data_IF_011826656081
#
_entry.id   IF_011826656081
#
_cell.length_a   1.000
_cell.length_b   1.000
_cell.length_c   1.000
_cell.angle_alpha   90.00
_cell.angle_beta   90.00
_cell.angle_gamma   90.00
#
_symmetry.space_group_name_H-M   'P 1'
#
loop_
_entity.id
_entity.type
_entity.pdbx_description
1 polymer ?
#
# COMPACT_ATOMS: atom_id res chain seq x y z
N UNK A 1 7.17 -24.54 -25.44
CA UNK A 1 7.26 -23.90 -23.93
C UNK A 1 8.42 -23.32 -23.29
N UNK A 2 9.92 -23.74 -23.78
CA UNK A 2 10.78 -22.60 -23.16
C UNK A 2 10.40 -21.09 -23.59
N UNK A 3 10.00 -21.16 -24.57
CA UNK A 3 9.99 -19.47 -25.63
C UNK A 3 8.53 -18.51 -24.77
N UNK A 4 7.80 -19.34 -23.89
CA UNK A 4 6.93 -18.76 -23.75
C UNK A 4 6.91 -18.51 -22.39
N UNK A 5 8.00 -19.48 -21.34
CA UNK A 5 8.40 -18.93 -19.84
C UNK A 5 8.73 -17.59 -20.03
N UNK A 6 10.44 -17.50 -20.79
CA UNK A 6 11.28 -16.35 -21.43
C UNK A 6 10.60 -14.93 -21.77
N UNK A 7 9.16 -15.77 -22.15
CA UNK A 7 8.42 -14.40 -22.44
C UNK A 7 7.31 -13.92 -21.22
N UNK A 8 7.42 -14.77 -20.63
CA UNK A 8 6.49 -14.35 -19.05
C UNK A 8 7.17 -13.73 -18.50
N UNK A 9 9.01 -14.34 -18.26
CA UNK A 9 9.72 -13.79 -17.28
C UNK A 9 10.12 -12.61 -17.79
N UNK A 10 10.48 -11.94 -18.71
CA UNK A 10 10.59 -10.75 -19.20
C UNK A 10 9.43 -9.69 -19.42
N UNK A 11 8.50 -10.02 -19.16
CA UNK A 11 7.32 -9.08 -18.94
C UNK A 11 6.91 -8.91 -17.41
N UNK A 12 7.25 -10.32 -16.75
CA UNK A 12 7.87 -9.89 -14.95
C UNK A 12 8.58 -8.79 -14.57
N UNK A 13 9.79 -9.02 -15.26
CA UNK A 13 10.94 -8.13 -15.18
C UNK A 13 10.54 -6.32 -15.23
N UNK A 14 9.93 -6.30 -16.47
CA UNK A 14 9.46 -4.87 -16.81
C UNK A 14 8.37 -4.43 -16.02
N UNK A 15 7.51 -5.34 -15.42
CA UNK A 15 6.72 -4.78 -14.25
C UNK A 15 6.87 -3.79 -12.99
N UNK A 16 6.57 -2.74 -13.09
CA UNK A 16 6.82 -1.55 -11.99
C UNK A 16 5.83 -1.31 -11.00
N UNK A 17 6.04 -1.65 -9.95
CA UNK A 17 4.63 -1.08 -9.08
C UNK A 17 5.27 -0.01 -8.13
N UNK A 18 5.09 1.05 -8.40
CA UNK A 18 5.93 2.15 -7.53
C UNK A 18 5.11 3.63 -6.46
N UNK A 19 5.16 3.81 -5.42
CA UNK A 19 4.67 4.79 -4.87
C UNK A 19 6.02 6.26 -4.92
N UNK A 20 5.34 7.22 -5.21
CA UNK A 20 6.50 8.26 -5.42
C UNK A 20 5.80 9.47 -4.63
N UNK A 21 7.04 10.04 -3.47
CA UNK A 21 6.20 11.13 -2.68
C UNK A 21 7.02 12.38 -2.75
N UNK A 22 6.53 13.34 -3.03
CA UNK A 22 7.21 14.98 -3.31
C UNK A 22 6.57 15.69 -2.37
N UNK A 23 7.26 16.38 -1.61
CA UNK A 23 7.15 17.39 -0.65
C UNK A 23 6.06 18.47 -0.59
N UNK A 24 6.40 18.75 -2.19
CA UNK A 24 5.40 20.02 -3.01
C UNK A 24 5.06 19.29 -3.60
N UNK A 25 4.73 18.01 -4.58
CA UNK A 25 4.03 17.92 -6.15
C UNK A 25 3.13 16.83 -6.08
N UNK A 26 2.71 16.47 -4.32
CA UNK A 26 2.04 15.22 -4.36
C UNK A 26 2.77 13.63 -4.11
N UNK A 27 1.52 13.16 -4.70
CA UNK A 27 1.62 11.55 -4.19
C UNK A 27 1.72 10.69 -5.74
N UNK A 28 2.99 10.05 -6.55
CA UNK A 28 2.43 9.58 -7.77
C UNK A 28 2.00 8.11 -7.45
N UNK A 29 1.02 7.35 -8.32
CA UNK A 29 1.40 5.70 -8.08
C UNK A 29 1.42 5.41 -9.87
N UNK A 30 2.44 4.65 -9.19
CA UNK A 30 3.20 4.03 -10.93
C UNK A 30 2.44 2.34 -11.00
N UNK A 31 2.06 1.60 -11.68
CA UNK A 31 1.57 0.55 -11.90
C UNK A 31 1.34 -0.26 -13.23
N UNK A 32 2.23 -0.90 -13.93
CA UNK A 32 2.24 -1.55 -14.52
C UNK A 32 3.53 -2.26 -15.70
N UNK A 33 3.60 -2.38 -17.04
CA UNK A 33 4.76 -2.35 -17.61
C UNK A 33 5.67 -1.11 -17.76
N UNK A 34 6.83 -1.30 -17.94
CA UNK A 34 7.62 0.11 -17.79
C UNK A 34 7.18 0.76 -19.05
N UNK A 35 7.56 0.67 -20.02
CA UNK A 35 6.72 0.96 -21.45
C UNK A 35 4.86 1.36 -21.64
N UNK A 36 4.33 0.99 -20.56
CA UNK A 36 3.02 0.85 -20.93
C UNK A 36 2.28 0.87 -19.23
N UNK A 37 3.14 1.87 -18.20
CA UNK A 37 2.68 2.17 -16.76
C UNK A 37 0.98 3.24 -17.08
N UNK A 38 0.70 2.66 -16.34
CA UNK A 38 -0.99 3.83 -15.62
C UNK A 38 0.22 4.63 -14.39
N UNK A 39 -0.03 6.23 -14.66
CA UNK A 39 0.55 7.20 -13.70
C UNK A 39 -1.00 7.36 -13.01
N UNK A 40 -1.19 6.99 -12.25
CA UNK A 40 -1.81 8.41 -11.29
C UNK A 40 -1.15 9.40 -10.07
N UNK A 41 -1.45 10.77 -10.24
CA UNK A 41 -0.96 12.01 -9.20
C UNK A 41 -2.07 12.05 -9.12
N UNK A 42 -1.89 12.21 -7.23
CA UNK A 42 -2.56 12.89 -5.93
C UNK A 42 -1.90 14.13 -5.85
N UNK A 43 -2.50 15.37 -6.13
CA UNK A 43 -1.81 16.62 -5.85
C UNK A 43 -1.95 16.25 -4.47
N UNK A 44 -0.92 17.49 -3.96
CA UNK A 44 -0.92 17.63 -2.23
C UNK A 44 -2.16 17.82 -1.28
N UNK A 45 -2.74 19.05 -2.15
CA UNK A 45 -4.00 19.35 -2.08
C UNK A 45 -5.12 18.43 -1.65
N UNK A 46 -5.50 17.13 -2.39
CA UNK A 46 -6.31 16.25 -2.39
C UNK A 46 -5.78 15.60 -1.16
N UNK A 47 -4.67 15.13 -0.85
CA UNK A 47 -4.46 14.25 -0.15
C UNK A 47 -4.53 14.97 1.47
N UNK A 48 -5.52 14.15 2.36
CA UNK A 48 -5.93 14.33 3.88
C UNK A 48 -4.88 14.00 5.12
N UNK A 49 -4.98 12.16 4.61
CA UNK A 49 -4.13 11.91 5.59
C UNK A 49 -3.33 10.39 4.99
N UNK A 50 -2.34 9.70 6.29
CA UNK A 50 -2.26 8.60 5.61
C UNK A 50 -2.65 7.55 7.29
N UNK A 51 -3.21 6.49 6.79
CA UNK A 51 -3.44 5.70 7.88
C UNK A 51 -3.06 4.77 7.72
N UNK A 52 -2.60 3.86 8.78
CA UNK A 52 -1.98 2.92 8.87
C UNK A 52 -3.04 1.40 10.04
N UNK A 53 -3.05 0.36 9.69
CA UNK A 53 -4.18 -0.62 10.01
C UNK A 53 -3.72 -1.70 9.73
N UNK A 54 -4.39 -2.76 10.76
CA UNK A 54 -4.35 -4.05 10.44
C UNK A 54 -5.79 -5.08 10.13
N UNK A 55 -5.41 -5.94 9.65
CA UNK A 55 -6.55 -6.97 9.38
C UNK A 55 -5.83 -8.28 9.57
N UNK A 56 -6.81 -9.53 9.93
CA UNK A 56 -6.74 -10.59 10.23
C UNK A 56 -7.60 -11.59 8.89
N UNK A 57 -6.53 -12.10 7.67
CA UNK A 57 -6.94 -12.40 6.38
C UNK A 57 -8.10 -13.66 6.82
N UNK A 58 -9.56 -13.99 6.59
CA UNK A 58 -10.26 -14.92 6.70
C UNK A 58 -10.93 -14.39 8.33
N UNK A 59 -10.65 -13.18 9.12
CA UNK A 59 -11.82 -13.07 10.44
C UNK A 59 -12.84 -12.14 9.66
N UNK A 60 -13.85 -11.62 9.25
CA UNK A 60 -14.96 -11.29 9.31
C UNK A 60 -15.29 -10.69 10.42
N UNK A 61 -15.56 -9.60 11.12
CA UNK A 61 -15.66 -9.11 12.36
C UNK A 61 -17.37 -9.82 12.75
N UNK A 62 -17.35 -10.40 13.35
CA UNK A 62 -18.35 -11.09 14.04
C UNK A 62 -19.08 -12.78 13.56
N UNK A 63 -18.46 -13.15 12.65
CA UNK A 63 -19.19 -14.42 12.18
C UNK A 63 -18.64 -16.00 12.59
N UNK A 64 -17.32 -15.68 13.02
CA UNK A 64 -16.77 -16.95 13.20
C UNK A 64 -16.37 -17.28 14.49
N UNK A 65 -17.03 -18.17 15.42
CA UNK A 65 -16.20 -18.83 16.36
C UNK A 65 -15.27 -20.11 16.05
N UNK A 66 -15.36 -20.23 15.22
CA UNK A 66 -14.26 -21.59 14.99
C UNK A 66 -13.60 -21.05 14.22
N UNK A 67 -13.30 -20.13 13.53
CA UNK A 67 -11.74 -19.57 12.82
C UNK A 67 -10.70 -19.84 13.72
N UNK A 68 -9.55 -20.35 12.76
CA UNK A 68 -8.48 -20.86 13.06
C UNK A 68 -7.72 -20.29 13.86
N UNK A 69 -6.92 -20.57 14.93
CA UNK A 69 -5.88 -19.33 15.92
C UNK A 69 -4.94 -18.69 14.84
N UNK A 70 -4.68 -18.90 13.93
CA UNK A 70 -3.21 -18.82 13.59
C UNK A 70 -3.96 -18.13 12.51
N UNK A 71 -4.28 -17.26 11.79
CA UNK A 71 -4.99 -17.24 10.47
C UNK A 71 -3.66 -15.89 10.52
N UNK A 72 -3.52 -15.76 9.30
CA UNK A 72 -1.89 -14.33 9.26
C UNK A 72 -2.79 -12.62 9.16
N UNK A 73 -2.07 -12.03 10.39
CA UNK A 73 -2.43 -10.58 10.13
C UNK A 73 -1.61 -9.91 9.47
N UNK A 74 -2.16 -9.09 8.64
CA UNK A 74 -1.27 -7.98 8.00
C UNK A 74 -1.65 -6.78 8.40
N UNK A 75 -0.65 -5.79 7.75
CA UNK A 75 -1.08 -4.50 8.13
C UNK A 75 -0.69 -3.80 6.97
N UNK A 76 -1.56 -2.62 6.50
CA UNK A 76 -1.66 -1.94 5.90
C UNK A 76 -1.44 0.05 5.95
N UNK A 77 -0.57 0.15 5.00
CA UNK A 77 -0.33 1.70 5.07
C UNK A 77 -1.07 2.20 3.59
N UNK A 78 -1.94 3.26 3.87
CA UNK A 78 -3.02 3.41 2.95
C UNK A 78 -2.76 5.26 2.99
N UNK A 79 -3.13 5.73 1.54
CA UNK A 79 -3.57 7.36 1.79
C UNK A 79 -4.63 7.79 1.75
N UNK A 80 -5.56 8.21 2.15
CA UNK A 80 -6.42 9.15 2.15
C UNK A 80 -6.54 10.40 1.31
N UNK A 81 -7.48 10.27 0.29
CA UNK A 81 -7.59 11.58 -1.01
C UNK A 81 -9.10 11.57 -0.75
N UNK A 82 -9.38 13.12 -0.53
CA UNK A 82 -10.43 13.91 -0.41
C UNK A 82 -11.71 13.25 -2.13
N UNK A 83 -11.09 13.11 -2.94
CA UNK A 83 -11.96 12.69 -4.40
C UNK A 83 -12.11 10.73 -4.21
N UNK A 84 -11.33 10.34 -3.89
CA UNK A 84 -10.69 8.95 -4.68
C UNK A 84 -10.31 8.00 -3.35
N UNK A 85 -11.29 8.18 -2.39
CA UNK A 85 -10.79 7.43 -0.61
C UNK A 85 -9.80 7.08 -0.50
N UNK A 86 -9.66 5.86 -0.18
CA UNK A 86 -8.51 5.01 0.30
C UNK A 86 -7.59 4.57 -0.46
N UNK A 87 -6.76 4.67 -0.64
CA UNK A 87 -5.39 3.89 -1.52
C UNK A 87 -4.33 3.25 -0.98
N UNK A 88 -4.12 2.06 -0.57
CA UNK A 88 -3.15 0.95 -0.46
C UNK A 88 -1.79 1.58 -1.16
N UNK A 89 -0.98 1.96 -0.20
CA UNK A 89 0.40 2.18 -0.50
C UNK A 89 1.29 0.73 -0.51
N UNK A 90 0.98 0.15 0.88
CA UNK A 90 1.80 -0.69 0.95
C UNK A 90 1.52 -1.86 1.78
N UNK A 91 0.98 -3.38 1.82
CA UNK A 91 0.77 -4.27 2.59
C UNK A 91 2.19 -5.00 3.39
N UNK A 92 2.27 -5.81 4.77
CA UNK A 92 3.22 -6.45 5.28
C UNK A 92 2.33 -7.18 5.85
N UNK A 93 3.63 -8.18 6.40
CA UNK A 93 2.82 -9.02 7.73
C UNK A 93 2.55 -8.29 8.84
N UNK A 94 2.11 -8.70 9.87
CA UNK A 94 2.32 -8.21 11.20
C UNK A 94 3.50 -7.92 11.65
N UNK A 95 4.34 -9.33 11.68
CA UNK A 95 5.81 -9.20 11.75
C UNK A 95 6.92 -8.16 11.45
N UNK A 96 6.49 -7.46 10.48
CA UNK A 96 7.00 -6.28 10.41
C UNK A 96 6.44 -5.07 10.65
N UNK A 97 5.85 -4.89 12.00
CA UNK A 97 5.39 -3.66 12.37
C UNK A 97 6.19 -2.40 12.61
N UNK A 98 7.00 -2.24 13.29
CA UNK A 98 7.68 -1.65 13.56
C UNK A 98 8.77 -0.69 12.16
N UNK A 99 8.73 -1.58 10.78
CA UNK A 99 9.32 -1.38 9.76
C UNK A 99 7.96 -0.48 8.90
N UNK A 100 6.83 -1.30 9.03
CA UNK A 100 6.05 -0.38 8.57
C UNK A 100 5.34 1.25 9.33
N UNK A 101 5.90 1.49 10.29
CA UNK A 101 5.60 1.94 11.29
C UNK A 101 6.22 3.24 11.07
N UNK A 102 7.71 2.89 11.27
CA UNK A 102 8.93 4.03 11.07
C UNK A 102 9.03 4.44 9.10
N UNK A 103 8.52 3.51 8.32
CA UNK A 103 8.14 3.98 6.98
C UNK A 103 6.76 4.71 7.08
N UNK A 104 6.08 4.39 7.52
CA UNK A 104 4.97 5.63 7.65
C UNK A 104 4.86 7.05 8.30
N UNK A 105 5.57 7.17 9.44
CA UNK A 105 5.71 8.02 9.84
C UNK A 105 6.66 9.06 9.22
N UNK A 106 8.15 8.39 8.67
CA UNK A 106 8.59 9.46 7.69
C UNK A 106 8.07 9.46 6.18
N UNK A 107 7.02 9.06 5.89
CA UNK A 107 6.38 9.70 4.72
C UNK A 107 5.20 10.48 4.84
N UNK A 108 4.56 10.42 5.61
CA UNK A 108 3.59 11.06 6.75
C UNK A 108 4.68 13.06 6.94
N UNK A 109 5.74 12.59 7.62
CA UNK A 109 6.76 13.15 8.11
C UNK A 109 6.71 14.23 6.51
N UNK A 110 7.28 13.72 5.42
CA UNK A 110 7.93 14.13 4.42
C UNK A 110 7.03 15.11 3.60
N UNK A 111 5.75 14.43 3.87
CA UNK A 111 4.44 14.77 3.03
C UNK A 111 3.94 16.05 3.89
N UNK A 112 4.29 16.64 5.20
CA UNK A 112 3.61 17.40 6.22
C UNK A 112 1.90 16.66 5.85
N UNK A 113 1.76 15.33 5.96
CA UNK A 113 0.28 14.81 6.41
C UNK A 113 0.62 14.07 8.04
N UNK A 114 -0.93 14.35 8.65
CA UNK A 114 -0.92 13.40 9.64
C UNK A 114 -1.12 11.93 9.48
N UNK A 115 -0.44 11.27 10.26
CA UNK A 115 -0.64 9.80 10.10
C UNK A 115 -1.52 9.61 11.43
N UNK A 116 -2.23 8.68 10.91
CA UNK A 116 -3.29 8.08 11.43
C UNK A 116 -3.16 6.46 11.73
N UNK A 117 -3.06 6.23 13.19
CA UNK A 117 -2.31 4.54 14.07
C UNK A 117 -4.04 3.68 14.42
N UNK A 118 -4.56 2.81 13.43
CA UNK A 118 -5.75 1.82 13.47
C UNK A 118 -5.05 0.55 13.66
N UNK A 119 -3.85 0.50 13.92
CA UNK A 119 -3.60 -0.91 14.74
C UNK A 119 -4.06 -1.36 16.09
N UNK A 120 -5.35 -2.01 16.06
CA UNK A 120 -5.54 -2.21 17.29
C UNK A 120 -5.17 -3.86 17.87
#
# INVERSE_FOLDING_TARGET
MPLLLMAASLLASLYEERWIFSADGGIESRHGLLFLKAVRIYPSEEVEKFTLSSFTKGKLRGTDPQAPSFLPSYLVLAVETRGDGDRTIEILRYAKKERLETRAAKIAGFCSKPLLNRIG
#
